data_IF_378611756237
#
_entry.id   IF_378611756237
#
_cell.length_a   1.000
_cell.length_b   1.000
_cell.length_c   1.000
_cell.angle_alpha   90.00
_cell.angle_beta   90.00
_cell.angle_gamma   90.00
#
_symmetry.space_group_name_H-M   'P 1'
#
loop_
_entity.id
_entity.type
_entity.pdbx_description
1 polymer ?
#
# COMPACT_ATOMS: atom_id res chain seq x y z
N UNK A 1 1.68 -13.67 25.11
CA UNK A 1 2.43 -12.72 24.12
C UNK A 1 1.00 -12.37 23.11
N UNK A 2 0.76 -11.55 22.81
CA UNK A 2 -0.52 -11.52 22.35
C UNK A 2 -0.11 -10.83 20.63
N UNK A 3 0.93 -10.91 20.13
CA UNK A 3 1.13 -10.35 18.74
C UNK A 3 1.51 -11.38 18.07
N UNK A 4 1.07 -12.73 18.23
CA UNK A 4 0.94 -13.87 17.31
C UNK A 4 0.57 -13.88 16.39
N UNK A 5 -0.89 -13.63 16.50
CA UNK A 5 -1.86 -14.04 15.51
C UNK A 5 -1.22 -13.16 14.00
N UNK A 6 -0.93 -12.06 14.28
CA UNK A 6 -0.52 -10.71 13.45
C UNK A 6 1.35 -11.15 12.90
N UNK A 7 1.79 -11.59 13.67
CA UNK A 7 3.51 -12.26 13.60
C UNK A 7 2.42 -13.53 12.60
N UNK A 8 1.97 -14.39 13.52
CA UNK A 8 1.82 -15.34 12.20
C UNK A 8 1.63 -14.66 10.67
N UNK A 9 0.20 -14.49 10.43
CA UNK A 9 -0.07 -13.57 9.14
C UNK A 9 0.95 -12.99 8.64
N UNK A 10 2.26 -12.33 9.20
CA UNK A 10 2.85 -11.83 8.20
C UNK A 10 3.80 -12.98 7.99
N UNK A 11 4.34 -13.67 9.01
CA UNK A 11 5.51 -14.97 8.62
C UNK A 11 4.97 -15.69 7.05
N UNK A 12 3.72 -15.77 7.44
CA UNK A 12 3.15 -16.81 6.21
C UNK A 12 2.78 -16.26 5.14
N UNK A 13 2.64 -14.61 4.98
CA UNK A 13 2.79 -13.88 3.70
C UNK A 13 4.53 -14.12 3.17
N UNK A 14 5.46 -14.00 4.30
CA UNK A 14 6.83 -13.37 3.94
C UNK A 14 7.40 -15.43 3.35
N UNK A 15 7.02 -16.21 4.04
CA UNK A 15 6.95 -17.57 3.22
C UNK A 15 6.73 -17.40 2.03
N UNK A 16 5.13 -17.38 1.39
CA UNK A 16 4.71 -17.57 0.24
C UNK A 16 5.62 -16.39 -0.74
N UNK A 17 6.15 -15.36 -0.10
CA UNK A 17 6.72 -14.32 -0.81
C UNK A 17 8.05 -14.51 -1.21
N UNK A 18 8.69 -15.62 -0.26
CA UNK A 18 9.65 -16.34 -0.62
C UNK A 18 10.13 -17.57 -2.22
N UNK A 19 8.76 -17.69 -1.98
CA UNK A 19 8.32 -18.56 -3.43
C UNK A 19 7.75 -17.64 -4.64
N UNK A 20 7.15 -16.80 -4.49
CA UNK A 20 6.76 -15.75 -5.68
C UNK A 20 6.93 -14.58 -5.38
N UNK A 21 8.40 -13.82 -5.64
CA UNK A 21 8.68 -12.62 -5.21
C UNK A 21 8.18 -11.56 -5.75
N UNK A 22 7.87 -12.15 -7.06
CA UNK A 22 7.26 -11.53 -8.09
C UNK A 22 5.72 -10.54 -8.12
N UNK A 23 5.08 -11.66 -7.08
CA UNK A 23 3.52 -11.58 -7.08
C UNK A 23 3.16 -10.60 -6.16
N UNK A 24 2.71 -9.31 -6.92
CA UNK A 24 2.34 -7.85 -6.64
C UNK A 24 0.99 -7.87 -5.53
N UNK A 25 0.28 -9.38 -5.44
CA UNK A 25 -0.61 -9.41 -4.87
C UNK A 25 0.06 -10.37 -3.35
N UNK A 26 0.88 -10.71 -3.70
CA UNK A 26 1.65 -11.13 -1.84
C UNK A 26 2.16 -9.50 -1.14
N UNK A 27 3.05 -8.77 -2.29
CA UNK A 27 3.95 -7.87 -1.65
C UNK A 27 2.56 -7.07 -0.98
N UNK A 28 1.64 -6.43 -2.07
CA UNK A 28 0.54 -5.44 -1.31
C UNK A 28 -0.17 -6.10 -0.06
N UNK A 29 -0.16 -7.64 0.23
CA UNK A 29 -0.68 -8.14 1.25
C UNK A 29 0.43 -8.09 2.62
N UNK A 30 1.41 -7.95 2.13
CA UNK A 30 2.64 -7.83 2.95
C UNK A 30 2.35 -6.56 3.81
N UNK A 31 2.76 -5.30 2.64
CA UNK A 31 2.63 -3.73 3.05
C UNK A 31 1.22 -3.77 4.08
N UNK A 32 0.70 -4.33 4.05
CA UNK A 32 -0.98 -4.10 4.45
C UNK A 32 -0.84 -4.89 5.85
N UNK A 33 0.03 -5.81 5.88
CA UNK A 33 0.16 -6.37 7.50
C UNK A 33 1.26 -5.47 7.86
N UNK A 34 2.41 -5.24 7.65
CA UNK A 34 2.97 -4.57 8.33
C UNK A 34 2.65 -2.76 9.04
N UNK A 35 1.97 -2.10 7.66
CA UNK A 35 0.64 -1.09 8.14
C UNK A 35 -0.07 -1.35 9.72
N UNK A 36 -0.88 -2.64 9.56
CA UNK A 36 -1.44 -2.84 10.85
C UNK A 36 -0.54 -3.01 12.32
N UNK A 37 0.29 -3.38 11.54
CA UNK A 37 1.04 -4.22 13.05
C UNK A 37 2.58 -2.59 13.18
N UNK A 38 1.94 -1.55 12.73
CA UNK A 38 2.68 -0.39 12.62
C UNK A 38 3.83 -0.18 12.53
N UNK A 39 4.48 -1.01 11.68
CA UNK A 39 5.64 -1.13 10.51
C UNK A 39 5.59 -0.27 9.28
N UNK A 40 5.03 1.27 9.81
CA UNK A 40 4.68 1.98 8.58
C UNK A 40 6.18 2.40 7.93
N UNK A 41 7.47 2.47 7.97
CA UNK A 41 8.29 2.46 7.04
C UNK A 41 8.67 1.27 6.35
N UNK A 42 8.76 0.02 6.86
CA UNK A 42 8.48 -0.95 6.41
C UNK A 42 7.57 -1.48 5.32
N UNK A 43 6.27 -0.90 5.66
CA UNK A 43 4.87 -0.89 4.46
C UNK A 43 5.30 0.07 3.38
N UNK A 44 5.36 1.37 3.59
CA UNK A 44 5.89 2.08 2.85
C UNK A 44 7.11 1.19 1.13
N UNK A 45 8.50 0.37 2.05
CA UNK A 45 9.10 -0.40 1.38
C UNK A 45 8.14 -1.78 0.46
N UNK A 46 7.44 -2.28 0.65
CA UNK A 46 6.48 -3.26 0.41
C UNK A 46 5.41 -2.79 -0.90
N UNK A 47 4.79 -1.24 -0.50
CA UNK A 47 3.76 -0.22 -1.25
C UNK A 47 4.68 -0.27 -2.77
N UNK A 48 5.86 -0.01 -2.62
CA UNK A 48 6.53 0.54 -3.42
C UNK A 48 7.05 -0.53 -4.24
N UNK A 49 6.87 -1.75 -3.82
CA UNK A 49 7.52 -3.19 -4.75
C UNK A 49 6.20 -3.96 -5.19
N UNK A 50 5.79 -3.78 -4.70
CA UNK A 50 3.64 -4.14 -4.93
C UNK A 50 3.27 -3.62 -6.34
N UNK A 51 3.52 -2.15 -6.50
CA UNK A 51 3.16 -1.02 -6.96
C UNK A 51 4.37 -1.03 -8.77
N UNK A 52 5.75 -1.51 -8.49
CA UNK A 52 6.24 -2.18 -9.52
C UNK A 52 6.22 -3.10 -9.96
N UNK A 53 5.65 -4.46 -9.57
CA UNK A 53 5.32 -5.63 -9.60
C UNK A 53 4.02 -5.35 -10.76
N UNK A 54 2.82 -4.61 -10.01
CA UNK A 54 1.70 -4.74 -10.74
C UNK A 54 1.16 -3.38 -10.81
N UNK A 55 1.02 -2.72 -12.04
CA UNK A 55 0.68 -1.24 -12.09
C UNK A 55 -0.42 -1.06 -11.94
N UNK A 56 -1.32 -2.08 -11.69
CA UNK A 56 -2.55 -1.47 -11.98
C UNK A 56 -3.35 -1.90 -10.57
N UNK A 57 -2.21 -2.34 -9.89
CA UNK A 57 -2.55 -2.27 -8.36
C UNK A 57 -2.95 -0.63 -7.63
N UNK A 58 -4.13 -0.17 -8.23
CA UNK A 58 -4.12 1.32 -7.54
C UNK A 58 -4.29 1.54 -6.27
N UNK A 59 -4.84 0.61 -5.13
CA UNK A 59 -5.15 0.85 -4.14
C UNK A 59 -3.54 0.96 -2.98
N UNK A 60 -2.59 0.04 -3.70
CA UNK A 60 -1.47 0.84 -2.95
C UNK A 60 -1.04 1.69 -2.98
N UNK A 61 -1.27 2.72 -3.78
CA UNK A 61 -1.13 4.42 -3.44
C UNK A 61 -1.75 4.55 -2.68
N UNK A 62 -3.17 4.57 -2.31
CA UNK A 62 -4.08 4.98 -1.63
C UNK A 62 -3.76 4.49 -0.17
N UNK A 63 -3.24 3.32 -0.17
CA UNK A 63 -3.07 2.45 1.34
C UNK A 63 -1.20 3.14 2.04
N UNK A 64 -0.60 2.96 0.75
CA UNK A 64 0.61 4.11 0.90
C UNK A 64 0.52 5.65 1.37
N UNK A 65 -0.23 6.27 0.84
CA UNK A 65 -0.54 7.61 1.19
C UNK A 65 -1.44 7.45 2.98
N UNK A 66 -1.86 6.54 3.24
CA UNK A 66 -1.91 6.66 4.60
C UNK A 66 -1.17 6.27 5.41
N UNK A 67 -0.10 4.82 5.19
CA UNK A 67 0.92 5.12 5.98
C UNK A 67 1.81 6.41 5.69
N UNK A 68 2.21 7.01 5.02
CA UNK A 68 3.18 8.33 4.94
C UNK A 68 2.34 9.32 5.87
N UNK A 69 0.94 9.39 5.95
CA UNK A 69 0.12 10.37 6.40
C UNK A 69 0.37 10.34 8.23
N UNK A 70 0.32 8.71 9.09
CA UNK A 70 0.52 8.48 10.08
C UNK A 70 1.65 8.52 10.60
N UNK A 71 2.50 8.61 9.41
CA UNK A 71 4.23 8.82 9.72
C UNK A 71 4.42 10.65 9.92
N UNK A 72 3.04 11.50 9.33
CA UNK A 72 2.94 12.78 9.36
C UNK A 72 3.82 13.28 8.24
N UNK A 73 3.95 12.51 7.06
CA UNK A 73 4.57 13.05 5.77
C UNK A 73 3.30 13.35 4.73
N UNK A 74 2.55 13.80 5.65
CA UNK A 74 1.53 14.45 4.53
C UNK A 74 1.92 15.12 3.19
N UNK A 75 2.43 16.13 3.00
CA UNK A 75 2.82 16.04 1.91
C UNK A 75 3.17 15.37 0.79
N UNK A 76 4.06 14.37 0.99
CA UNK A 76 4.58 12.97 0.26
C UNK A 76 3.09 11.87 -0.21
N UNK A 77 2.19 12.24 1.10
CA UNK A 77 1.42 11.19 1.30
C UNK A 77 0.32 11.83 -0.31
N UNK A 78 0.07 13.28 -0.11
CA UNK A 78 -0.44 13.56 -1.23
C UNK A 78 -0.06 13.37 -2.73
N UNK A 79 1.04 13.90 -2.75
CA UNK A 79 2.07 13.36 -4.35
C UNK A 79 1.84 12.05 -4.75
N UNK A 80 2.01 11.05 -3.56
CA UNK A 80 1.80 10.10 -3.47
C UNK A 80 0.20 9.43 -4.74
N UNK A 81 -0.71 10.17 -3.60
CA UNK A 81 -2.14 9.72 -4.21
C UNK A 81 -2.46 10.16 -5.41
N UNK A 82 -1.81 11.85 -6.19
CA UNK A 82 -1.88 12.15 -7.46
C UNK A 82 -1.15 11.39 -8.34
N UNK A 83 -0.26 10.41 -7.98
CA UNK A 83 0.50 10.00 -8.85
C UNK A 83 -0.86 8.24 -9.17
N UNK A 84 -1.00 7.90 -7.84
CA UNK A 84 -2.07 6.52 -7.65
C UNK A 84 -3.26 6.86 -8.69
N UNK A 85 -3.93 8.36 -8.68
CA UNK A 85 -5.17 9.16 -9.32
C UNK A 85 -4.53 8.67 -11.16
N UNK A 86 -3.45 9.57 -11.25
CA UNK A 86 -2.91 9.34 -12.62
C UNK A 86 -3.32 8.05 -13.28
N UNK A 87 -2.53 7.08 -12.59
CA UNK A 87 -2.21 5.58 -12.50
C UNK A 87 -4.10 5.23 -12.55
N UNK A 88 -4.87 5.38 -11.55
CA UNK A 88 -6.56 4.82 -11.78
C UNK A 88 -7.19 5.22 -13.24
N UNK A 89 -6.88 6.19 -13.69
CA UNK A 89 -7.28 7.02 -14.65
C UNK A 89 -6.53 6.19 -16.06
N UNK A 90 -5.34 6.08 -16.19
CA UNK A 90 -4.65 5.59 -17.14
C UNK A 90 -5.21 3.98 -17.38
N UNK A 91 -5.65 3.11 -16.51
CA UNK A 91 -6.17 1.61 -16.64
C UNK A 91 -7.93 1.59 -16.37
N UNK A 92 -8.32 2.42 -16.43
CA UNK A 92 -9.79 2.94 -16.67
C UNK A 92 -10.38 2.90 -14.84
N UNK A 93 -9.60 2.59 -13.92
CA UNK A 93 -10.43 2.08 -12.69
C UNK A 93 -10.75 3.36 -12.05
N UNK A 94 -12.10 3.28 -12.36
CA UNK A 94 -13.02 4.93 -11.66
C UNK A 94 -13.12 4.64 -10.09
N UNK A 95 -13.44 3.12 -9.45
CA UNK A 95 -13.53 3.33 -8.41
C UNK A 95 -11.99 3.78 -7.02
N UNK A 96 -11.49 3.20 -7.83
CA UNK A 96 -10.42 3.53 -7.38
C UNK A 96 -9.95 5.07 -7.37
N UNK A 97 -10.05 5.69 -8.29
CA UNK A 97 -9.86 7.31 -8.72
C UNK A 97 -10.74 7.65 -7.96
N UNK A 98 -11.88 7.55 -7.96
CA UNK A 98 -12.81 8.06 -7.06
C UNK A 98 -12.33 7.81 -5.28
N UNK A 99 -11.71 7.58 -4.70
CA UNK A 99 -11.51 6.85 -3.75
C UNK A 99 -9.94 8.01 -3.22
N UNK A 100 -9.53 7.49 -4.00
CA UNK A 100 -7.96 8.41 -4.06
C UNK A 100 -8.28 10.22 -4.52
N UNK A 101 -9.22 10.22 -5.04
CA UNK A 101 -9.77 11.64 -5.13
C UNK A 101 -10.20 12.51 -3.70
N UNK A 102 -11.37 11.69 -3.09
CA UNK A 102 -11.74 11.49 -2.16
C UNK A 102 -10.36 11.74 -0.69
N UNK A 103 -9.54 11.25 -0.92
CA UNK A 103 -8.52 10.93 0.09
C UNK A 103 -7.55 12.26 0.09
N UNK A 104 -7.52 12.73 -1.30
CA UNK A 104 -6.78 13.62 -1.65
C UNK A 104 -7.35 15.16 -0.80
N UNK A 105 -8.96 15.25 -1.02
CA UNK A 105 -9.47 15.93 -0.25
C UNK A 105 -9.56 16.01 0.94
N UNK A 106 -9.27 14.87 1.61
CA UNK A 106 -9.15 15.06 2.92
C UNK A 106 -7.63 15.49 3.65
N UNK A 107 -6.52 15.36 2.77
CA UNK A 107 -5.81 15.85 3.05
C UNK A 107 -5.16 17.17 2.90
N UNK A 108 -5.64 17.64 2.05
CA UNK A 108 -5.87 18.90 1.76
C UNK A 108 -6.87 19.90 2.17
#
# INVERSE_FOLDING_TARGET
>A
MTLHADSDRLAKLLAMHGQEPDDGFLLYGIAQECQKLGRLEEALGWYDRAIAADPKQCYAFFHKAKALDALRRRAEAVSVLRDGLARARSVGDRHAASEIEALIDDFE
#
